data_IF_085248792938
#
_entry.id   IF_085248792938
#
_cell.length_a   1.000
_cell.length_b   1.000
_cell.length_c   1.000
_cell.angle_alpha   90.00
_cell.angle_beta   90.00
_cell.angle_gamma   90.00
#
_symmetry.space_group_name_H-M   'P 1'
#
loop_
_entity.id
_entity.type
_entity.pdbx_description
1 polymer ?
#
# COMPACT_ATOMS: atom_id res chain seq x y z
N UNK A 1 -0.55 -17.80 34.35
CA UNK A 1 -0.13 -18.02 33.17
C UNK A 1 0.45 -16.57 32.56
N UNK A 2 1.50 -16.85 32.40
CA UNK A 2 2.67 -15.26 31.65
C UNK A 2 3.08 -15.46 30.68
N UNK A 3 2.53 -14.40 29.57
CA UNK A 3 2.39 -14.61 28.45
C UNK A 3 3.84 -14.44 27.47
N UNK A 4 4.60 -13.66 28.21
CA UNK A 4 5.61 -12.69 27.87
C UNK A 4 7.00 -13.95 27.24
N UNK A 5 6.89 -15.30 27.72
CA UNK A 5 8.00 -16.18 27.81
C UNK A 5 7.93 -17.03 26.77
N UNK A 6 7.02 -16.98 25.71
CA UNK A 6 6.50 -17.81 24.36
C UNK A 6 6.82 -17.07 23.23
N UNK A 7 6.86 -15.99 23.08
CA UNK A 7 7.44 -15.01 21.80
C UNK A 7 8.66 -15.12 21.93
N UNK A 8 9.89 -15.45 22.90
CA UNK A 8 11.33 -15.92 23.10
C UNK A 8 11.32 -17.14 22.17
N UNK A 9 10.84 -18.11 22.62
CA UNK A 9 11.11 -19.27 22.04
C UNK A 9 11.03 -19.78 20.59
N UNK A 10 10.19 -18.88 19.88
CA UNK A 10 9.78 -19.09 18.36
C UNK A 10 10.62 -18.30 17.85
N UNK A 11 11.62 -17.48 18.32
CA UNK A 11 12.54 -16.58 17.08
C UNK A 11 13.68 -18.07 17.52
N UNK A 12 14.48 -19.36 18.11
CA UNK A 12 15.64 -19.73 18.35
C UNK A 12 15.47 -20.77 17.61
N UNK A 13 13.99 -21.57 16.61
CA UNK A 13 14.38 -22.35 15.81
C UNK A 13 14.47 -21.64 14.76
N UNK A 14 15.25 -20.84 14.57
CA UNK A 14 15.31 -20.48 12.89
C UNK A 14 16.60 -20.92 12.15
N UNK A 15 17.47 -21.14 12.49
CA UNK A 15 18.89 -21.27 12.03
C UNK A 15 18.75 -22.02 10.22
N UNK A 16 18.92 -20.90 9.84
CA UNK A 16 19.06 -20.62 8.24
C UNK A 16 20.58 -19.80 8.10
N UNK A 17 21.74 -20.11 8.61
CA UNK A 17 22.91 -19.01 8.70
C UNK A 17 23.05 -19.85 6.95
N UNK A 18 23.37 -18.75 6.08
CA UNK A 18 24.78 -18.34 5.03
C UNK A 18 23.78 -17.55 3.92
N UNK A 19 22.39 -17.16 3.67
CA UNK A 19 22.38 -16.41 2.70
C UNK A 19 21.81 -15.47 2.88
N UNK A 20 21.43 -14.59 4.40
CA UNK A 20 20.38 -14.03 4.85
C UNK A 20 21.63 -12.46 5.64
N UNK A 21 22.72 -13.01 5.59
CA UNK A 21 23.75 -11.68 5.74
C UNK A 21 23.69 -10.34 4.98
N UNK A 22 23.73 -10.20 3.36
CA UNK A 22 23.55 -9.15 3.19
C UNK A 22 22.40 -8.78 2.54
N UNK A 23 20.66 -9.74 3.64
CA UNK A 23 19.39 -9.22 3.18
C UNK A 23 19.12 -8.72 4.60
N UNK A 24 19.84 -8.71 5.81
CA UNK A 24 19.75 -8.33 7.21
C UNK A 24 19.78 -7.18 7.92
N UNK A 25 20.02 -6.14 6.94
CA UNK A 25 19.97 -4.50 7.42
C UNK A 25 19.31 -3.60 6.20
N UNK A 26 18.24 -3.72 4.87
CA UNK A 26 17.44 -3.28 4.04
C UNK A 26 16.11 -3.66 4.20
N UNK A 27 15.76 -4.06 5.44
CA UNK A 27 14.31 -4.19 5.66
C UNK A 27 13.43 -2.91 5.22
N UNK A 28 12.70 -2.98 4.70
CA UNK A 28 11.88 -1.27 4.09
C UNK A 28 11.24 -0.62 5.97
N UNK A 29 11.65 0.19 6.24
CA UNK A 29 10.62 0.42 7.19
C UNK A 29 9.27 0.70 6.68
N UNK A 30 8.39 0.53 7.73
CA UNK A 30 7.06 -0.03 7.73
C UNK A 30 6.64 2.06 7.16
N UNK A 31 7.01 3.04 6.97
CA UNK A 31 7.15 4.31 6.60
C UNK A 31 7.56 4.39 4.92
N UNK A 32 8.76 3.33 4.61
CA UNK A 32 9.33 3.53 2.80
C UNK A 32 8.49 2.61 2.57
N UNK A 33 7.41 1.11 2.88
CA UNK A 33 6.81 0.42 2.20
C UNK A 33 5.63 1.50 2.03
N UNK A 34 4.92 2.20 3.03
CA UNK A 34 3.73 2.80 2.94
C UNK A 34 4.31 3.88 1.52
N UNK A 35 5.18 4.55 1.50
CA UNK A 35 5.84 5.51 0.71
C UNK A 35 5.60 4.96 -1.07
N UNK A 36 6.00 4.11 -0.63
CA UNK A 36 6.14 3.15 -2.38
C UNK A 36 5.15 2.55 -2.93
N UNK A 37 3.80 2.37 -1.52
CA UNK A 37 2.51 2.07 -2.11
C UNK A 37 1.70 3.20 -2.60
N UNK A 38 1.82 4.27 -1.67
CA UNK A 38 1.64 5.54 -2.19
C UNK A 38 1.60 6.11 -3.61
N UNK A 39 2.99 6.18 -3.84
CA UNK A 39 3.29 5.93 -5.47
C UNK A 39 2.36 5.10 -6.23
N UNK A 40 2.32 4.06 -5.98
CA UNK A 40 1.91 2.97 -6.64
C UNK A 40 0.36 3.35 -7.03
N UNK A 41 -0.17 4.06 -5.42
CA UNK A 41 -1.70 4.27 -6.13
C UNK A 41 -1.77 5.18 -6.66
N UNK A 42 -0.59 6.42 -6.68
CA UNK A 42 -1.19 7.60 -7.84
C UNK A 42 -1.25 6.90 -9.52
N UNK A 43 -0.09 6.14 -9.36
CA UNK A 43 -0.26 5.53 -10.55
C UNK A 43 -1.53 5.07 -11.47
N UNK A 44 -2.23 4.56 -10.69
CA UNK A 44 -3.34 3.69 -10.88
C UNK A 44 -4.49 4.68 -10.28
N UNK A 45 -4.47 6.21 -10.46
CA UNK A 45 -5.42 7.30 -9.88
C UNK A 45 -6.26 6.76 -8.85
N UNK A 46 -5.84 6.50 -8.05
CA UNK A 46 -6.25 5.89 -6.76
C UNK A 46 -5.84 7.16 -5.35
N UNK A 47 -6.32 7.94 -5.98
CA UNK A 47 -5.99 9.90 -4.83
C UNK A 47 -6.18 9.20 -3.36
N UNK A 48 -7.46 8.88 -3.35
CA UNK A 48 -7.93 8.92 -1.57
C UNK A 48 -7.05 7.73 -1.04
N UNK A 49 -6.92 6.40 -1.80
CA UNK A 49 -5.74 5.40 -1.16
C UNK A 49 -4.78 6.06 -0.86
N UNK A 50 -3.65 6.63 -1.59
CA UNK A 50 -2.16 7.51 -1.74
C UNK A 50 -2.41 8.23 -0.83
N UNK A 51 -3.44 8.92 -0.33
CA UNK A 51 -3.60 10.03 0.46
C UNK A 51 -3.36 9.27 2.15
N UNK A 52 -4.26 8.61 2.17
CA UNK A 52 -4.40 7.61 3.28
C UNK A 52 -3.17 6.67 4.10
N UNK A 53 -2.37 6.26 2.72
CA UNK A 53 -1.03 5.51 3.23
C UNK A 53 -0.08 6.63 3.46
N UNK A 54 0.24 7.90 2.66
CA UNK A 54 0.84 8.61 3.02
C UNK A 54 0.43 9.52 4.58
N UNK A 55 -0.48 9.90 5.16
CA UNK A 55 -0.72 10.14 6.30
C UNK A 55 -0.99 9.25 7.34
N UNK A 56 -0.41 8.01 6.98
CA UNK A 56 -0.42 6.68 7.82
C UNK A 56 1.42 6.59 8.14
N UNK A 57 2.01 6.66 6.85
CA UNK A 57 3.50 6.84 7.03
C UNK A 57 3.78 7.95 7.85
N UNK A 58 3.49 9.30 7.82
CA UNK A 58 3.33 10.32 8.49
C UNK A 58 3.22 10.24 10.16
N UNK A 59 2.33 9.26 10.52
CA UNK A 59 2.30 9.13 11.91
C UNK A 59 2.89 7.93 12.19
N UNK A 60 3.26 7.01 11.59
CA UNK A 60 4.83 6.44 11.85
C UNK A 60 5.91 6.84 11.60
N UNK A 61 6.35 7.63 11.46
CA UNK A 61 7.27 8.24 11.03
C UNK A 61 7.81 9.18 12.74
N UNK A 62 6.69 9.78 12.75
CA UNK A 62 6.34 10.57 13.82
C UNK A 62 6.64 9.73 14.89
N UNK A 63 5.49 8.91 15.01
CA UNK A 63 5.61 8.14 16.90
C UNK A 63 6.87 7.24 17.07
N UNK A 64 7.01 7.04 15.74
CA UNK A 64 8.94 6.25 16.21
C UNK A 64 9.49 7.02 16.20
N UNK A 65 9.67 8.39 16.19
CA UNK A 65 10.93 9.13 15.59
C UNK A 65 11.52 8.82 14.51
N UNK A 66 11.45 8.43 13.15
CA UNK A 66 11.84 8.21 12.12
C UNK A 66 12.89 9.38 11.58
N UNK A 67 11.95 10.07 11.91
CA UNK A 67 12.61 11.48 11.07
C UNK A 67 13.93 12.05 11.90
N UNK A 68 14.67 11.62 12.80
CA UNK A 68 15.56 11.99 13.45
C UNK A 68 16.84 11.50 12.37
N UNK A 69 18.43 12.39 12.04
CA UNK A 69 19.10 12.04 11.32
C UNK A 69 18.66 12.36 9.64
N UNK A 70 20.36 11.97 8.94
CA UNK A 70 20.55 12.07 8.07
C UNK A 70 19.47 11.03 6.83
N UNK A 71 18.89 9.93 7.50
CA UNK A 71 17.97 8.91 6.93
C UNK A 71 16.77 9.55 6.74
N UNK A 72 16.57 10.18 8.07
CA UNK A 72 15.45 10.80 8.83
C UNK A 72 14.79 11.95 7.71
N UNK A 73 15.72 12.61 7.40
CA UNK A 73 15.52 13.91 6.27
C UNK A 73 14.95 13.54 5.42
N UNK A 74 15.71 12.60 4.32
CA UNK A 74 15.49 11.86 3.03
C UNK A 74 13.77 11.34 3.46
N UNK A 75 13.39 10.61 4.33
CA UNK A 75 12.18 10.07 4.71
C UNK A 75 11.37 11.32 4.85
N UNK A 76 11.35 12.37 5.34
CA UNK A 76 10.22 13.33 4.95
C UNK A 76 10.71 13.99 3.58
N UNK A 77 11.71 14.37 3.12
CA UNK A 77 11.52 14.74 1.54
C UNK A 77 10.72 13.97 0.72
N UNK A 78 10.59 12.63 1.06
CA UNK A 78 9.90 12.00 0.07
C UNK A 78 8.80 11.56 0.77
N UNK A 79 8.31 11.80 1.59
CA UNK A 79 6.76 12.14 2.40
C UNK A 79 6.10 13.63 1.87
N UNK A 80 6.86 14.34 1.70
CA UNK A 80 6.60 16.06 0.98
C UNK A 80 6.32 15.69 -0.54
N UNK A 81 6.79 14.98 -1.59
CA UNK A 81 7.08 14.85 -2.74
C UNK A 81 5.76 13.65 -2.67
N UNK A 82 5.37 12.77 -2.16
CA UNK A 82 3.96 12.18 -1.99
C UNK A 82 2.97 12.94 -1.99
N UNK A 83 2.59 13.65 -1.05
CA UNK A 83 2.12 14.69 -1.03
C UNK A 83 1.56 15.49 -2.24
N UNK A 84 2.63 16.35 -2.73
CA UNK A 84 2.68 17.07 -3.59
C UNK A 84 2.04 16.54 -5.10
N UNK A 85 2.65 15.20 -5.08
CA UNK A 85 2.16 14.25 -6.13
C UNK A 85 1.24 14.38 -6.00
N UNK A 86 0.34 14.12 -5.40
CA UNK A 86 -1.84 13.42 -4.90
C UNK A 86 -1.86 14.81 -5.50
N UNK A 87 -1.54 16.15 -4.47
CA UNK A 87 -2.47 17.22 -4.93
C UNK A 87 -2.08 17.82 -6.98
N UNK A 88 -0.80 17.44 -7.52
CA UNK A 88 -0.85 17.82 -8.60
C UNK A 88 -1.39 16.88 -9.84
N UNK A 89 -1.67 15.37 -9.33
CA UNK A 89 -2.73 14.50 -9.84
C UNK A 89 -4.05 15.02 -10.25
N UNK A 90 -4.69 15.38 -8.58
CA UNK A 90 -5.96 15.70 -8.56
C UNK A 90 -6.03 16.84 -8.87
N UNK A 91 -5.44 17.93 -8.94
CA UNK A 91 -5.65 19.42 -9.64
C UNK A 91 -5.43 18.53 -11.01
N UNK A 92 -4.80 18.23 -11.75
CA UNK A 92 -4.70 17.51 -13.24
C UNK A 92 -6.17 16.87 -13.58
N UNK A 93 -6.61 15.97 -12.95
CA UNK A 93 -7.87 15.06 -12.85
C UNK A 93 -9.15 16.37 -12.99
N UNK A 94 -9.40 17.36 -12.36
CA UNK A 94 -10.38 18.02 -12.02
C UNK A 94 -10.17 19.23 -13.36
N UNK A 95 -8.73 19.40 -13.78
CA UNK A 95 -8.73 20.28 -15.00
C UNK A 95 -8.73 19.76 -15.98
N UNK A 96 -8.38 17.92 -16.32
CA UNK A 96 -9.43 17.53 -17.44
C UNK A 96 -10.11 16.37 -16.65
N UNK A 97 -11.61 15.94 -16.55
CA UNK A 97 -12.26 15.18 -16.79
C UNK A 97 -12.21 13.82 -17.45
N UNK A 98 -11.84 13.28 -16.64
CA UNK A 98 -11.67 11.48 -17.57
C UNK A 98 -13.50 11.04 -17.77
N UNK A 99 -13.61 10.69 -18.91
CA UNK A 99 -15.04 9.76 -18.70
C UNK A 99 -15.14 8.62 -17.74
N UNK A 100 -13.93 8.05 -17.62
CA UNK A 100 -14.06 7.23 -16.13
C UNK A 100 -14.43 6.61 -14.88
N UNK A 101 -14.36 8.03 -14.70
CA UNK A 101 -14.80 8.51 -13.02
C UNK A 101 -15.62 8.49 -12.69
N UNK A 102 -17.24 7.96 -13.66
CA UNK A 102 -18.15 8.22 -12.91
C UNK A 102 -18.73 6.37 -12.78
N UNK A 103 -18.20 5.74 -12.68
CA UNK A 103 -18.64 4.33 -12.54
C UNK A 103 -18.10 3.51 -11.95
N UNK A 104 -17.53 3.58 -11.10
CA UNK A 104 -16.53 2.31 -10.22
C UNK A 104 -17.25 1.74 -9.52
N UNK A 105 -18.35 1.92 -8.31
CA UNK A 105 -18.96 1.21 -7.37
C UNK A 105 -19.93 0.17 -8.17
N UNK A 106 -21.02 1.18 -8.94
CA UNK A 106 -22.53 -0.15 -9.54
C UNK A 106 -21.58 -0.59 -11.08
N UNK A 107 -20.82 -0.38 -11.52
CA UNK A 107 -20.02 -1.60 -12.28
C UNK A 107 -19.40 -2.60 -11.20
N UNK A 108 -19.00 -3.07 -10.19
CA UNK A 108 -18.31 -3.66 -9.51
C UNK A 108 -20.08 -4.51 -8.77
N UNK A 109 -20.73 -3.86 -8.36
CA UNK A 109 -21.55 -4.31 -8.03
C UNK A 109 -22.61 -5.06 -8.79
N UNK A 110 -23.04 -5.07 -9.87
CA UNK A 110 -23.36 -5.15 -11.20
C UNK A 110 -22.69 -6.53 -11.71
N UNK A 111 -21.11 -6.84 -11.89
CA UNK A 111 -20.66 -7.91 -11.92
C UNK A 111 -20.67 -9.03 -10.95
N UNK A 112 -21.06 -8.59 -9.98
CA UNK A 112 -21.23 -9.57 -8.56
C UNK A 112 -22.38 -10.08 -8.72
N UNK A 113 -23.41 -9.42 -9.09
CA UNK A 113 -25.05 -9.79 -9.15
C UNK A 113 -25.27 -10.46 -10.88
N UNK A 114 -24.33 -10.16 -12.01
CA UNK A 114 -24.38 -11.46 -12.75
C UNK A 114 -24.67 -13.11 -12.59
N UNK A 115 -25.26 -13.49 -12.53
CA UNK A 115 -25.75 -14.76 -12.67
C UNK A 115 -24.67 -15.80 -13.92
N UNK A 116 -23.94 -16.56 -12.76
CA UNK A 116 -23.23 -17.47 -13.39
C UNK A 116 -23.91 -17.87 -15.30
N UNK A 117 -23.54 -17.52 -16.01
CA UNK A 117 -23.89 -18.20 -17.33
C UNK A 117 -23.78 -19.46 -17.61
N UNK A 118 -24.86 -20.09 -16.73
CA UNK A 118 -24.55 -21.65 -16.99
C UNK A 118 -25.19 -21.95 -18.57
N UNK A 119 -24.33 -21.94 -19.31
CA UNK A 119 -24.68 -22.48 -20.89
C UNK A 119 -24.87 -23.84 -21.13
N UNK A 120 -26.37 -23.61 -20.73
CA UNK A 120 -27.10 -24.76 -20.58
C UNK A 120 -27.53 -25.73 -21.86
N UNK A 121 -26.50 -26.40 -21.49
CA UNK A 121 -25.92 -28.00 -22.63
C UNK A 121 -27.34 -28.76 -22.85
N UNK A 122 -28.15 -27.24 -24.03
CA UNK A 122 -28.78 -28.38 -24.77
C UNK A 122 -28.79 -29.12 -26.08
N UNK A 123 -29.09 -29.87 -26.41
CA UNK A 123 -28.89 -30.40 -27.98
C UNK A 123 -27.38 -31.13 -27.70
N UNK A 124 -27.30 -32.89 -27.46
CA UNK A 124 -26.75 -33.45 -28.23
C UNK A 124 -28.10 -34.19 -28.31
N UNK A 125 -28.00 -35.03 -30.32
CA UNK A 125 -29.39 -35.84 -30.64
C UNK A 125 -29.19 -37.14 -29.97
#
# INVERSE_FOLDING_TARGET
>A
MDYGRRCDDLAETGSVADDRERTSRNGRTLTRRLLADAHFACDYGEFDVARGLLELAERVMIGRNEHQGASGRRLLEQLVLGFERVWELEHRALEMPSPLDQVRFESLREMLLQPGSDQTCSDIS
#
